data_IF_983394075140
#
_entry.id   IF_983394075140
#
_cell.length_a   1.000
_cell.length_b   1.000
_cell.length_c   1.000
_cell.angle_alpha   90.00
_cell.angle_beta   90.00
_cell.angle_gamma   90.00
#
_symmetry.space_group_name_H-M   'P 1'
#
loop_
_entity.id
_entity.type
_entity.pdbx_description
1 polymer ?
#
# COMPACT_ATOMS: atom_id res chain seq x y z
N UNK A 1 6.66 -21.90 16.24
CA UNK A 1 5.68 -22.61 16.15
C UNK A 1 5.49 -24.31 16.30
N UNK A 2 6.81 -24.45 15.83
CA UNK A 2 7.51 -25.67 16.14
C UNK A 2 6.79 -26.92 17.46
N UNK A 3 6.93 -25.86 18.90
CA UNK A 3 6.48 -26.32 19.73
C UNK A 3 5.27 -26.15 20.67
N UNK A 4 4.34 -25.48 19.91
CA UNK A 4 3.20 -25.07 20.39
C UNK A 4 2.58 -26.44 21.13
N UNK A 5 2.38 -27.55 20.14
CA UNK A 5 1.43 -28.75 20.44
C UNK A 5 1.86 -29.28 21.22
N UNK A 6 3.25 -29.29 21.94
CA UNK A 6 3.85 -29.72 23.29
C UNK A 6 3.68 -28.73 24.64
N UNK A 7 3.94 -27.49 24.09
CA UNK A 7 4.17 -26.30 25.78
C UNK A 7 2.57 -25.94 25.68
N UNK A 8 1.67 -25.71 24.73
CA UNK A 8 0.50 -25.56 24.74
C UNK A 8 -0.76 -26.75 24.08
N UNK A 9 -0.81 -27.72 24.29
CA UNK A 9 -1.74 -28.19 23.35
C UNK A 9 -3.21 -27.78 23.20
N UNK A 10 -3.36 -27.15 24.29
CA UNK A 10 -5.13 -26.55 23.97
C UNK A 10 -4.85 -25.38 23.15
N UNK A 11 -4.01 -24.56 22.94
CA UNK A 11 -3.84 -23.23 21.83
C UNK A 11 -3.65 -23.85 20.72
N UNK A 12 -2.55 -25.20 20.67
CA UNK A 12 -2.91 -25.45 19.78
C UNK A 12 -3.62 -26.43 18.58
N UNK A 13 -4.87 -27.13 19.05
CA UNK A 13 -5.75 -27.49 19.03
C UNK A 13 -7.31 -26.41 18.69
N UNK A 14 -7.48 -25.26 19.27
CA UNK A 14 -8.13 -24.29 18.85
C UNK A 14 -7.37 -23.46 17.93
N UNK A 15 -6.06 -23.71 17.42
CA UNK A 15 -5.63 -22.60 16.43
C UNK A 15 -5.68 -23.80 15.29
N UNK A 16 -5.82 -25.19 15.48
CA UNK A 16 -6.11 -26.23 14.15
C UNK A 16 -8.12 -26.29 14.33
N UNK A 17 -8.87 -26.05 15.41
CA UNK A 17 -10.34 -25.70 15.23
C UNK A 17 -10.73 -24.06 14.31
N UNK A 18 -9.64 -23.65 14.11
CA UNK A 18 -9.51 -22.12 13.52
C UNK A 18 -10.17 -21.18 14.37
N UNK A 19 -10.29 -21.22 15.27
CA UNK A 19 -10.36 -20.01 16.44
C UNK A 19 -9.46 -19.30 16.65
N UNK A 20 -8.96 -18.86 15.48
CA UNK A 20 -8.12 -17.53 15.42
C UNK A 20 -8.65 -16.92 14.33
N UNK A 21 -9.25 -16.87 13.67
CA UNK A 21 -10.39 -16.32 12.91
C UNK A 21 -11.86 -16.03 13.06
N UNK A 22 -12.38 -14.93 12.93
CA UNK A 22 -13.67 -15.09 12.84
C UNK A 22 -14.80 -14.52 11.48
N UNK A 23 -16.12 -14.94 11.60
CA UNK A 23 -16.80 -14.98 10.59
C UNK A 23 -17.97 -14.01 10.98
N UNK A 24 -18.13 -12.63 9.98
CA UNK A 24 -19.23 -11.67 10.50
C UNK A 24 -20.23 -12.02 9.45
N UNK A 25 -20.36 -12.70 8.29
CA UNK A 25 -20.97 -13.04 7.34
C UNK A 25 -21.50 -14.77 7.46
N UNK A 26 -22.69 -14.89 6.52
CA UNK A 26 -22.73 -16.82 6.37
C UNK A 26 -22.35 -16.99 4.86
N UNK A 27 -21.26 -16.30 4.25
CA UNK A 27 -20.64 -16.21 3.27
C UNK A 27 -19.32 -17.34 3.60
N UNK A 28 -18.98 -17.96 2.67
CA UNK A 28 -18.19 -19.34 2.90
C UNK A 28 -16.46 -18.35 2.45
N UNK A 29 -15.71 -18.75 2.95
CA UNK A 29 -14.63 -18.09 2.52
C UNK A 29 -14.32 -16.48 3.53
N UNK A 30 -15.62 -16.33 4.07
CA UNK A 30 -15.48 -15.06 4.71
C UNK A 30 -14.84 -14.76 6.40
N UNK A 31 -14.12 -15.82 6.73
CA UNK A 31 -13.35 -15.43 7.91
C UNK A 31 -12.17 -14.94 7.90
N UNK A 32 -11.98 -13.90 8.86
CA UNK A 32 -11.16 -12.76 9.13
C UNK A 32 -10.45 -12.71 10.05
N UNK A 33 -8.99 -12.38 10.29
CA UNK A 33 -8.22 -12.51 11.33
C UNK A 33 -9.08 -11.51 12.57
N UNK A 34 -9.17 -11.70 14.09
CA UNK A 34 -9.95 -11.34 14.88
C UNK A 34 -9.31 -9.79 14.78
N UNK A 35 -8.23 -9.24 14.95
CA UNK A 35 -7.89 -7.53 14.83
C UNK A 35 -8.35 -7.26 13.57
N UNK A 36 -8.29 -7.44 12.14
CA UNK A 36 -9.66 -7.27 11.21
C UNK A 36 -10.78 -6.70 11.74
N UNK A 37 -11.37 -8.15 12.48
CA UNK A 37 -12.68 -7.74 12.66
C UNK A 37 -12.96 -6.90 13.43
N UNK A 38 -12.22 -6.58 14.59
CA UNK A 38 -12.59 -5.69 15.81
C UNK A 38 -11.97 -4.22 14.76
N UNK A 39 -11.52 -3.95 13.69
CA UNK A 39 -11.34 -2.73 12.93
C UNK A 39 -12.32 -2.09 12.12
N UNK A 40 -13.05 -3.31 11.58
CA UNK A 40 -14.13 -3.01 11.05
C UNK A 40 -15.54 -3.08 11.77
N UNK A 41 -15.63 -3.12 13.16
CA UNK A 41 -16.77 -2.97 14.44
C UNK A 41 -16.05 -1.31 14.37
N UNK A 42 -14.87 -0.95 14.70
CA UNK A 42 -14.18 0.14 14.93
C UNK A 42 -15.12 1.04 14.18
N UNK A 43 -14.60 0.72 12.92
CA UNK A 43 -15.18 1.66 11.89
C UNK A 43 -16.66 1.79 12.04
N UNK A 44 -17.32 1.28 11.67
CA UNK A 44 -19.10 1.55 11.80
C UNK A 44 -19.53 2.78 13.37
N UNK A 45 -17.96 2.94 14.67
CA UNK A 45 -18.39 3.52 15.70
C UNK A 45 -17.39 4.74 15.48
N UNK A 46 -16.48 5.03 14.62
CA UNK A 46 -16.10 6.07 14.48
C UNK A 46 -16.39 6.66 13.42
N UNK A 47 -16.63 8.36 13.62
CA UNK A 47 -17.36 9.25 12.69
C UNK A 47 -15.70 9.72 12.13
N UNK A 48 -16.33 10.49 10.79
CA UNK A 48 -15.52 10.84 9.70
C UNK A 48 -13.95 11.59 10.65
N UNK A 49 -13.99 12.33 11.72
CA UNK A 49 -13.07 12.20 12.00
C UNK A 49 -11.70 11.65 12.74
N UNK A 50 -12.00 9.71 13.06
CA UNK A 50 -11.70 8.91 13.11
C UNK A 50 -11.45 8.87 14.61
N UNK A 51 -9.83 8.25 15.11
CA UNK A 51 -10.23 8.45 16.91
C UNK A 51 -9.56 9.55 17.60
N UNK A 52 -9.26 10.45 16.91
CA UNK A 52 -8.55 11.40 16.96
C UNK A 52 -8.96 12.15 18.61
N UNK A 53 -8.88 12.28 20.16
CA UNK A 53 -9.37 12.54 21.03
C UNK A 53 -10.06 11.59 22.15
N UNK A 54 -10.10 10.63 20.93
CA UNK A 54 -10.84 9.34 21.84
C UNK A 54 -9.72 8.70 22.55
N UNK A 55 -8.69 8.87 22.23
CA UNK A 55 -7.33 8.05 22.84
C UNK A 55 -6.77 8.74 24.03
N UNK A 56 -7.04 10.34 24.26
CA UNK A 56 -6.59 10.83 25.07
C UNK A 56 -7.00 11.04 26.03
N UNK A 57 -8.57 10.23 26.22
CA UNK A 57 -9.19 10.61 27.21
C UNK A 57 -9.73 9.01 28.06
N UNK A 58 -8.99 8.77 28.85
CA UNK A 58 -9.08 7.26 29.40
C UNK A 58 -10.26 6.94 29.66
N UNK A 59 -11.08 7.61 30.44
CA UNK A 59 -12.53 7.26 30.54
C UNK A 59 -13.56 7.42 29.09
N UNK A 60 -13.61 8.13 28.60
CA UNK A 60 -13.64 8.00 27.19
C UNK A 60 -13.13 6.46 26.29
N UNK A 61 -12.16 6.06 26.34
CA UNK A 61 -11.73 4.81 25.46
C UNK A 61 -12.34 4.01 26.21
N UNK A 62 -12.29 3.84 27.71
CA UNK A 62 -12.71 2.71 28.43
C UNK A 62 -14.64 2.67 28.24
N UNK A 63 -15.27 3.39 28.18
CA UNK A 63 -16.53 3.47 27.55
C UNK A 63 -16.64 3.17 26.30
N UNK A 64 -15.84 3.39 25.32
CA UNK A 64 -16.26 2.95 24.11
C UNK A 64 -15.21 1.59 23.85
N UNK A 65 -14.36 1.17 24.54
CA UNK A 65 -14.04 -0.23 24.56
C UNK A 65 -15.11 -1.26 25.57
N UNK A 66 -15.80 -0.88 26.09
CA UNK A 66 -17.02 -1.38 26.90
C UNK A 66 -18.67 -1.63 25.93
N UNK A 67 -18.39 -0.33 25.58
CA UNK A 67 -19.90 -0.03 24.93
C UNK A 67 -19.90 -0.16 23.26
N UNK A 68 -18.60 -0.20 22.88
CA UNK A 68 -18.36 -0.20 21.46
C UNK A 68 -19.11 -1.20 20.58
N UNK A 69 -18.79 -2.31 20.99
CA UNK A 69 -19.12 -3.91 20.47
C UNK A 69 -20.30 -3.71 20.68
N UNK A 70 -21.02 -3.79 21.47
CA UNK A 70 -22.62 -3.58 21.30
C UNK A 70 -23.49 -2.60 20.83
N UNK A 71 -22.54 -1.17 20.98
CA UNK A 71 -23.50 -0.34 20.13
C UNK A 71 -23.50 -0.81 18.29
N UNK A 72 -22.30 -0.99 18.25
CA UNK A 72 -21.75 -2.09 16.44
C UNK A 72 -23.20 -2.96 16.45
N UNK A 73 -23.25 -4.35 17.57
CA UNK A 73 -24.18 -5.12 17.51
C UNK A 73 -25.68 -4.59 17.29
N UNK A 74 -25.98 -3.33 17.70
CA UNK A 74 -26.95 -2.64 17.98
C UNK A 74 -27.90 -2.37 16.74
N UNK A 75 -26.61 -1.94 16.28
CA UNK A 75 -26.82 -1.09 14.68
C UNK A 75 -26.79 -2.16 13.41
N UNK A 76 -26.05 -3.30 13.89
CA UNK A 76 -26.48 -4.48 12.66
C UNK A 76 -27.87 -4.86 12.89
N UNK A 77 -28.11 -5.33 14.29
CA UNK A 77 -29.16 -5.97 14.25
C UNK A 77 -30.74 -4.82 13.58
N UNK A 78 -30.85 -3.82 13.92
CA UNK A 78 -31.21 -2.69 13.00
C UNK A 78 -31.53 -2.67 11.90
N UNK A 79 -30.07 -2.61 10.70
CA UNK A 79 -30.18 -2.96 9.68
C UNK A 79 -30.77 -3.90 9.35
N UNK A 80 -30.42 -4.85 10.15
CA UNK A 80 -30.77 -6.70 9.65
C UNK A 80 -32.77 -6.61 9.64
N UNK A 81 -33.34 -6.14 10.57
CA UNK A 81 -34.90 -6.21 10.95
C UNK A 81 -35.38 -5.31 9.99
N UNK A 82 -34.60 -4.36 9.59
CA UNK A 82 -35.19 -3.07 8.26
C UNK A 82 -35.21 -3.44 7.05
N UNK A 83 -34.31 -4.71 6.82
CA UNK A 83 -34.04 -5.39 5.38
C UNK A 83 -35.34 -6.46 4.75
N UNK A 84 -36.15 -6.02 4.93
CA UNK A 84 -37.38 -6.88 4.74
C UNK A 84 -37.23 -7.29 2.95
N UNK A 85 -36.27 -6.76 2.43
CA UNK A 85 -36.19 -7.16 0.72
C UNK A 85 -34.86 -8.45 0.59
N UNK A 86 -33.99 -8.27 1.68
CA UNK A 86 -32.28 -9.19 1.20
C UNK A 86 -32.71 -9.79 1.69
N UNK A 87 -34.16 -10.82 2.49
CA UNK A 87 -34.64 -12.27 2.76
C UNK A 87 -34.76 -13.06 2.22
N UNK A 88 -34.88 -12.54 0.41
CA UNK A 88 -34.45 -13.98 -0.42
C UNK A 88 -33.28 -14.09 -0.43
N UNK A 89 -33.11 -15.56 -0.04
CA UNK A 89 -31.83 -16.67 -0.22
C UNK A 89 -30.28 -15.55 -0.95
N UNK A 90 -29.88 -14.64 0.39
CA UNK A 90 -28.82 -14.46 -0.36
C UNK A 90 -27.50 -15.58 -0.54
N UNK A 91 -27.38 -15.21 -1.71
CA UNK A 91 -26.34 -15.94 -2.68
C UNK A 91 -25.18 -16.13 -1.63
N UNK A 92 -24.52 -17.17 -0.67
CA UNK A 92 -23.79 -17.29 0.17
C UNK A 92 -22.27 -17.44 -0.50
N UNK A 93 -22.16 -17.44 -1.66
CA UNK A 93 -20.51 -17.78 -2.19
C UNK A 93 -20.21 -16.48 -2.22
N UNK A 94 -18.70 -16.65 -2.32
CA UNK A 94 -17.92 -15.82 -2.51
C UNK A 94 -17.61 -15.38 -3.74
N UNK A 95 -17.77 -14.23 -3.97
CA UNK A 95 -17.58 -13.40 -5.49
C UNK A 95 -16.53 -14.28 -6.17
N UNK A 96 -15.81 -14.99 -5.97
CA UNK A 96 -14.90 -15.56 -6.94
C UNK A 96 -15.33 -17.52 -7.07
N UNK A 97 -16.49 -17.82 -6.48
CA UNK A 97 -17.51 -18.51 -6.72
C UNK A 97 -18.59 -18.52 -7.98
N UNK A 98 -18.49 -17.38 -8.67
CA UNK A 98 -19.61 -17.23 -9.99
C UNK A 98 -18.60 -17.91 -10.56
N UNK A 99 -19.41 -18.54 -11.42
CA UNK A 99 -19.11 -18.88 -13.03
C UNK A 99 -17.89 -17.91 -13.78
N UNK A 100 -18.57 -17.01 -13.94
CA UNK A 100 -17.73 -15.54 -14.59
C UNK A 100 -16.45 -15.93 -14.28
N UNK A 101 -16.30 -15.35 -13.12
CA UNK A 101 -15.28 -15.15 -12.33
C UNK A 101 -14.29 -16.44 -12.52
N UNK A 102 -14.80 -17.69 -11.94
CA UNK A 102 -14.39 -19.18 -12.57
C UNK A 102 -13.39 -19.15 -13.87
N UNK A 103 -14.65 -18.43 -14.83
CA UNK A 103 -14.43 -18.68 -16.05
C UNK A 103 -13.18 -17.97 -16.98
N UNK A 104 -13.15 -16.61 -16.21
CA UNK A 104 -12.72 -15.22 -16.68
C UNK A 104 -10.87 -15.68 -15.64
N UNK A 105 -10.59 -16.53 -14.43
CA UNK A 105 -9.64 -16.89 -13.97
C UNK A 105 -9.20 -18.18 -14.86
N UNK A 106 -9.67 -19.45 -15.24
CA UNK A 106 -9.13 -20.18 -16.19
C UNK A 106 -8.83 -19.77 -17.51
N UNK A 107 -9.24 -18.79 -18.18
CA UNK A 107 -9.15 -17.86 -19.29
C UNK A 107 -7.50 -17.10 -19.05
N UNK A 108 -7.59 -16.72 -17.76
CA UNK A 108 -6.05 -15.89 -17.89
C UNK A 108 -5.03 -17.02 -17.31
N UNK A 109 -5.48 -17.48 -16.55
CA UNK A 109 -4.51 -18.76 -16.31
C UNK A 109 -3.84 -19.41 -17.92
N UNK A 110 -4.79 -19.63 -18.58
CA UNK A 110 -4.27 -20.19 -19.80
C UNK A 110 -3.77 -19.62 -20.75
N UNK A 111 -3.89 -17.86 -20.43
CA UNK A 111 -3.32 -17.35 -21.61
C UNK A 111 -2.02 -17.24 -20.42
N UNK A 112 -1.49 -16.67 -19.68
CA UNK A 112 -0.81 -16.67 -19.07
C UNK A 112 0.66 -18.04 -19.34
N UNK A 113 -0.49 -19.19 -19.05
CA UNK A 113 0.52 -20.71 -19.54
C UNK A 113 1.14 -20.23 -21.20
N UNK A 114 -0.06 -19.96 -21.83
CA UNK A 114 0.45 -20.25 -23.22
C UNK A 114 1.56 -18.97 -23.55
N UNK A 115 1.64 -17.79 -23.14
CA UNK A 115 2.73 -17.09 -23.41
C UNK A 115 4.08 -17.54 -22.26
N UNK A 116 3.51 -18.07 -21.47
CA UNK A 116 5.19 -18.89 -20.96
C UNK A 116 6.18 -19.79 -21.55
N UNK A 117 5.17 -20.73 -22.37
CA UNK A 117 5.27 -21.71 -23.54
C UNK A 117 5.52 -21.12 -24.56
N UNK A 118 5.16 -20.23 -25.12
CA UNK A 118 5.65 -19.14 -26.39
C UNK A 118 7.19 -18.75 -25.70
N UNK A 119 7.25 -18.08 -24.74
CA UNK A 119 7.83 -17.32 -24.47
C UNK A 119 9.33 -18.74 -23.94
N UNK A 120 9.00 -19.44 -24.00
CA UNK A 120 10.32 -20.72 -23.51
C UNK A 120 9.99 -20.59 -22.12
N UNK A 121 9.75 -22.04 -20.91
CA UNK A 121 9.37 -22.20 -19.81
C UNK A 121 10.86 -21.44 -19.10
N UNK A 122 10.43 -20.22 -18.48
CA UNK A 122 11.69 -19.97 -17.18
C UNK A 122 12.24 -21.13 -16.15
N UNK A 123 11.48 -22.03 -16.14
CA UNK A 123 12.12 -22.62 -15.22
C UNK A 123 13.12 -24.17 -15.48
N UNK A 124 13.15 -24.13 -17.22
CA UNK A 124 14.16 -24.87 -17.96
C UNK A 124 15.49 -24.06 -18.52
N UNK A 125 15.17 -23.00 -18.25
CA UNK A 125 16.73 -22.01 -17.93
C UNK A 125 17.54 -22.63 -17.31
N UNK A 126 18.65 -23.04 -17.87
CA UNK A 126 20.31 -23.56 -17.66
C UNK A 126 21.17 -22.26 -16.83
N UNK A 127 20.48 -21.18 -17.23
CA UNK A 127 21.49 -19.85 -17.03
C UNK A 127 21.30 -19.55 -15.63
N UNK A 128 22.57 -18.79 -15.32
CA UNK A 128 22.09 -18.23 -13.77
C UNK A 128 21.70 -16.87 -14.07
N UNK A 129 21.42 -16.44 -15.27
CA UNK A 129 21.07 -14.72 -15.16
C UNK A 129 19.54 -14.90 -14.87
N UNK A 130 18.99 -13.49 -13.88
CA UNK A 130 18.05 -12.97 -13.47
C UNK A 130 17.67 -12.22 -14.84
N UNK A 131 16.51 -12.84 -15.20
CA UNK A 131 15.44 -12.56 -16.43
C UNK A 131 14.47 -12.09 -15.76
N UNK A 132 13.85 -11.04 -16.53
CA UNK A 132 12.37 -10.79 -16.82
C UNK A 132 11.70 -11.47 -17.15
N UNK A 133 10.28 -12.16 -16.76
CA UNK A 133 9.35 -12.75 -17.50
C UNK A 133 8.98 -11.88 -18.54
N UNK A 134 8.56 -11.05 -18.65
CA UNK A 134 7.76 -10.24 -19.65
C UNK A 134 8.59 -9.53 -20.72
N UNK A 135 9.75 -9.63 -20.62
CA UNK A 135 10.88 -9.09 -21.99
C UNK A 135 11.98 -9.70 -22.20
N UNK A 136 12.47 -10.74 -21.27
CA UNK A 136 13.29 -11.67 -21.46
C UNK A 136 14.50 -10.96 -21.36
N UNK A 137 14.54 -9.85 -20.88
CA UNK A 137 15.62 -8.43 -20.27
C UNK A 137 16.63 -9.17 -19.30
N UNK A 138 18.10 -9.08 -19.43
CA UNK A 138 18.66 -9.78 -18.31
C UNK A 138 18.72 -8.60 -17.24
N UNK A 139 18.15 -9.02 -16.16
CA UNK A 139 18.41 -7.64 -14.93
C UNK A 139 20.14 -7.27 -14.37
N UNK A 140 20.13 -6.02 -14.62
CA UNK A 140 21.75 -5.42 -13.99
C UNK A 140 21.77 -6.40 -12.70
N UNK A 141 23.52 -5.91 -12.47
CA UNK A 141 23.94 -6.28 -11.54
C UNK A 141 23.63 -6.01 -10.23
N UNK A 142 22.95 -4.58 -10.17
CA UNK A 142 22.55 -4.03 -8.83
C UNK A 142 21.01 -4.87 -8.79
N UNK A 143 20.52 -5.12 -9.36
CA UNK A 143 18.95 -6.04 -9.17
C UNK A 143 19.41 -7.49 -8.81
N UNK A 144 20.35 -8.02 -9.52
CA UNK A 144 20.79 -9.26 -9.54
C UNK A 144 20.98 -9.45 -7.92
N UNK A 145 22.06 -8.79 -7.80
CA UNK A 145 22.63 -8.63 -6.35
C UNK A 145 21.62 -8.72 -5.11
N UNK A 146 20.75 -7.67 -5.24
CA UNK A 146 19.67 -7.71 -4.18
C UNK A 146 18.89 -8.70 -4.51
N UNK A 147 18.42 -9.64 -5.21
CA UNK A 147 17.30 -10.68 -5.17
C UNK A 147 18.29 -11.89 -4.43
N UNK A 148 19.33 -11.77 -5.10
CA UNK A 148 20.06 -13.14 -4.91
C UNK A 148 20.29 -12.90 -2.73
N UNK A 149 20.21 -11.52 -2.69
CA UNK A 149 20.77 -11.68 -1.34
C UNK A 149 19.53 -11.31 -0.32
N UNK A 150 18.80 -10.67 -0.87
CA UNK A 150 17.11 -10.02 -0.17
C UNK A 150 16.96 -11.20 1.18
N UNK A 151 16.92 -12.35 0.86
CA UNK A 151 16.85 -13.30 2.19
C UNK A 151 17.72 -13.24 2.83
N UNK A 152 19.02 -13.01 2.90
CA UNK A 152 20.09 -12.24 4.00
C UNK A 152 20.13 -11.45 4.51
N UNK A 153 19.71 -10.11 3.91
CA UNK A 153 19.05 -8.95 4.20
C UNK A 153 18.10 -8.82 4.80
N UNK A 154 17.31 -9.62 4.92
CA UNK A 154 16.41 -10.07 5.65
C UNK A 154 16.16 -10.61 6.83
N UNK A 155 17.30 -11.48 6.88
CA UNK A 155 17.71 -12.31 8.09
C UNK A 155 18.58 -11.47 8.89
N UNK A 156 19.31 -10.75 8.49
CA UNK A 156 20.00 -9.71 9.37
C UNK A 156 19.39 -8.71 10.09
N UNK A 157 18.41 -7.81 9.35
CA UNK A 157 17.55 -7.17 9.87
C UNK A 157 16.78 -7.80 10.73
N UNK A 158 16.02 -8.99 10.70
CA UNK A 158 15.17 -9.50 11.85
C UNK A 158 16.41 -10.13 13.17
N UNK A 159 17.45 -9.95 13.08
CA UNK A 159 18.17 -10.83 14.21
C UNK A 159 18.87 -9.41 14.94
N UNK A 160 19.10 -8.34 14.04
CA UNK A 160 19.18 -6.80 14.79
C UNK A 160 17.76 -6.59 15.00
N UNK A 161 16.58 -6.35 14.64
CA UNK A 161 15.50 -6.21 15.78
C UNK A 161 14.91 -6.61 16.70
N UNK A 162 15.44 -8.09 16.71
CA UNK A 162 15.17 -8.99 17.89
C UNK A 162 16.07 -8.92 18.74
N UNK A 163 17.50 -8.65 18.51
CA UNK A 163 18.60 -8.28 19.27
C UNK A 163 18.18 -6.83 20.11
N UNK A 164 17.94 -5.61 19.62
CA UNK A 164 17.87 -4.29 19.69
C UNK A 164 16.97 -4.52 20.62
N UNK A 165 15.45 -4.88 19.81
CA UNK A 165 13.98 -4.80 20.66
C UNK A 165 13.81 -6.02 21.61
N UNK A 166 13.67 -6.60 21.65
CA UNK A 166 13.53 -7.71 22.69
C UNK A 166 14.35 -8.56 23.40
N UNK A 167 15.55 -8.73 22.80
CA UNK A 167 16.58 -9.23 23.94
C UNK A 167 17.47 -8.01 24.97
N UNK A 168 17.70 -6.71 24.26
CA UNK A 168 18.99 -5.91 24.73
C UNK A 168 18.12 -5.00 24.87
N UNK A 169 16.82 -4.64 24.64
CA UNK A 169 15.91 -3.98 24.79
C UNK A 169 16.04 -1.72 25.03
N UNK A 170 17.16 -1.82 24.04
CA UNK A 170 17.75 -0.64 23.59
C UNK A 170 17.30 0.01 22.79
N UNK A 171 16.31 -0.35 22.06
CA UNK A 171 15.21 0.36 20.95
C UNK A 171 13.60 0.26 21.40
N UNK A 172 12.47 1.09 21.41
CA UNK A 172 11.33 0.84 21.58
C UNK A 172 10.90 -0.17 20.27
N UNK A 173 9.71 -1.04 21.24
CA UNK A 173 8.95 -2.29 19.92
C UNK A 173 8.40 -1.54 18.96
N UNK A 174 7.76 -0.35 19.55
CA UNK A 174 7.11 0.74 18.29
C UNK A 174 7.79 1.75 17.56
N UNK A 175 9.50 1.74 17.67
CA UNK A 175 10.16 2.52 16.83
C UNK A 175 9.90 1.95 15.23
N UNK A 176 10.26 3.15 14.29
CA UNK A 176 9.47 2.74 13.19
C UNK A 176 10.78 2.27 12.66
N UNK A 177 10.53 1.14 11.72
CA UNK A 177 11.24 0.29 10.96
C UNK A 177 11.49 0.88 9.92
N UNK A 178 12.87 1.18 9.20
CA UNK A 178 12.82 1.86 8.09
C UNK A 178 12.70 0.74 6.42
N UNK A 179 12.69 1.56 5.81
CA UNK A 179 12.02 1.06 4.95
C UNK A 179 13.41 0.55 3.75
N UNK A 180 13.52 -0.44 3.38
CA UNK A 180 15.28 -0.93 2.37
C UNK A 180 14.94 0.13 1.00
N UNK A 181 15.88 0.53 0.79
CA UNK A 181 15.96 1.02 -0.56
C UNK A 181 16.71 0.52 -1.83
N UNK A 182 16.30 -1.08 -1.65
CA UNK A 182 16.81 -2.03 -2.68
C UNK A 182 16.58 -1.93 -3.90
N UNK A 183 17.40 -1.85 -5.13
CA UNK A 183 17.21 -1.72 -6.22
C UNK A 183 16.83 -2.89 -7.12
N UNK A 184 15.56 -3.08 -6.82
CA UNK A 184 15.02 -4.67 -7.47
C UNK A 184 14.96 -4.32 -8.96
N UNK A 185 14.22 -3.45 -9.00
CA UNK A 185 14.12 -3.54 -10.53
C UNK A 185 13.85 -2.28 -11.58
N UNK A 186 15.16 -1.29 -11.05
CA UNK A 186 15.29 -0.09 -12.07
C UNK A 186 16.96 0.50 -11.49
N UNK A 187 17.66 0.40 -12.67
CA UNK A 187 18.11 1.71 -13.71
C UNK A 187 17.25 1.35 -14.47
N UNK A 188 16.06 1.97 -14.31
CA UNK A 188 15.55 2.43 -15.67
C UNK A 188 16.17 3.72 -15.70
N UNK A 189 16.33 4.24 -17.39
CA UNK A 189 17.40 5.14 -17.96
C UNK A 189 16.59 6.37 -16.98
N UNK A 190 16.88 7.53 -16.49
CA UNK A 190 16.21 8.47 -15.94
C UNK A 190 15.08 9.07 -17.03
N UNK A 191 13.66 8.44 -16.33
CA UNK A 191 12.64 8.85 -17.00
C UNK A 191 12.87 10.30 -17.17
N UNK A 192 12.67 10.30 -18.79
CA UNK A 192 12.72 11.47 -19.79
C UNK A 192 11.27 12.34 -18.44
N UNK A 193 11.86 13.38 -18.24
CA UNK A 193 10.87 14.65 -17.15
C UNK A 193 9.26 14.78 -17.97
N UNK A 194 8.68 14.27 -16.87
CA UNK A 194 7.20 14.08 -18.19
C UNK A 194 6.85 15.44 -18.20
N UNK A 195 6.00 16.07 -19.29
CA UNK A 195 5.56 17.08 -19.52
C UNK A 195 5.44 18.52 -18.71
N UNK A 196 4.66 17.85 -17.03
CA UNK A 196 4.75 18.71 -16.44
C UNK A 196 5.82 19.12 -15.46
N UNK A 197 6.61 18.38 -15.64
CA UNK A 197 7.80 18.19 -14.60
C UNK A 197 8.99 19.73 -15.58
N UNK A 198 8.89 19.26 -16.97
CA UNK A 198 9.92 19.79 -18.05
C UNK A 198 9.05 21.59 -17.82
N UNK A 199 7.51 21.77 -17.84
CA UNK A 199 7.31 23.26 -17.50
C UNK A 199 7.88 23.47 -16.06
N UNK A 200 7.36 22.79 -15.09
CA UNK A 200 7.72 23.29 -14.16
C UNK A 200 9.32 23.91 -13.56
N UNK A 201 10.31 23.03 -14.81
CA UNK A 201 11.97 22.84 -14.10
C UNK A 201 11.97 24.37 -15.08
N UNK A 202 11.29 24.64 -16.42
CA UNK A 202 10.87 25.92 -17.21
C UNK A 202 10.72 27.01 -16.09
N UNK A 203 9.69 27.21 -15.90
CA UNK A 203 8.85 27.96 -14.69
C UNK A 203 10.16 28.18 -13.46
N UNK A 204 10.79 27.46 -13.13
CA UNK A 204 11.30 28.07 -12.09
C UNK A 204 13.15 28.52 -12.59
N UNK A 205 13.65 28.40 -13.75
CA UNK A 205 14.64 28.63 -14.47
C UNK A 205 13.76 30.17 -14.80
N UNK A 206 13.21 30.65 -15.57
CA UNK A 206 12.36 31.71 -15.73
C UNK A 206 12.41 32.93 -14.57
N UNK A 207 11.95 32.04 -13.45
CA UNK A 207 11.67 33.11 -12.40
C UNK A 207 12.95 33.05 -12.16
N UNK A 208 14.12 32.68 -11.83
CA UNK A 208 15.04 32.55 -11.13
C UNK A 208 16.19 33.71 -12.29
N UNK A 209 15.94 33.76 -12.94
CA UNK A 209 16.25 34.74 -14.44
C UNK A 209 15.12 36.06 -14.29
N UNK A 210 14.39 36.24 -13.96
CA UNK A 210 13.70 36.91 -13.91
C UNK A 210 14.47 37.98 -12.50
N UNK A 211 14.31 37.09 -11.42
CA UNK A 211 14.83 37.53 -10.14
C UNK A 211 16.75 38.19 -10.10
N UNK A 212 17.33 37.67 -11.36
CA UNK A 212 18.44 38.31 -11.15
C UNK A 212 18.58 39.51 -11.90
N UNK A 213 17.94 39.77 -13.34
CA UNK A 213 17.56 40.62 -13.96
C UNK A 213 16.60 41.72 -13.20
N UNK A 214 15.94 41.89 -12.35
CA UNK A 214 14.97 42.62 -11.73
C UNK A 214 16.22 43.49 -11.06
N UNK A 215 17.32 42.28 -10.24
CA UNK A 215 18.15 42.84 -8.83
C UNK A 215 19.00 43.81 -9.68
N UNK A 216 19.40 43.60 -11.34
CA UNK A 216 20.03 43.81 -12.08
C UNK A 216 19.67 45.65 -12.28
N UNK A 217 18.44 45.36 -12.85
CA UNK A 217 17.93 46.65 -13.00
C UNK A 217 17.91 47.95 -11.90
N UNK A 218 17.36 47.66 -10.33
CA UNK A 218 17.67 47.94 -9.44
C UNK A 218 19.35 48.91 -8.94
N UNK A 219 20.38 47.73 -9.51
CA UNK A 219 21.72 48.16 -8.99
C UNK A 219 22.16 49.59 -10.55
N UNK A 220 21.26 49.30 -11.69
CA UNK A 220 21.79 50.26 -12.78
C UNK A 220 20.68 51.61 -12.78
N UNK A 221 19.96 51.83 -12.10
CA UNK A 221 18.84 52.82 -11.72
C UNK A 221 17.85 52.89 -13.17
N UNK A 222 17.53 51.71 -13.72
CA UNK A 222 16.90 50.76 -14.51
C UNK A 222 15.58 51.08 -14.48
N UNK A 223 14.62 51.50 -15.70
CA UNK A 223 12.94 52.41 -15.37
C UNK A 223 12.47 50.45 -15.40
N UNK A 224 12.05 50.26 -14.28
CA UNK A 224 11.30 49.18 -14.05
C UNK A 224 9.83 49.48 -14.28
N UNK A 225 9.16 50.15 -14.87
CA UNK A 225 8.12 50.17 -15.46
C UNK A 225 8.15 49.87 -16.76
N UNK A 226 9.18 50.57 -17.55
CA UNK A 226 9.22 49.77 -19.18
C UNK A 226 9.46 48.36 -19.22
N UNK A 227 10.68 48.12 -18.34
CA UNK A 227 10.63 46.20 -18.21
C UNK A 227 9.06 46.00 -18.24
N UNK A 228 8.90 46.20 -17.09
CA UNK A 228 7.11 45.26 -17.00
C UNK A 228 6.21 45.72 -17.87
N UNK A 229 6.11 46.49 -18.87
CA UNK A 229 4.69 47.25 -19.89
C UNK A 229 5.98 46.36 -21.18
N UNK A 230 6.11 45.78 -21.36
CA UNK A 230 6.73 44.91 -22.30
C UNK A 230 6.46 44.07 -22.38
N UNK A 231 5.37 43.24 -21.63
CA UNK A 231 5.06 41.82 -20.89
C UNK A 231 3.77 42.03 -21.41
N UNK A 232 2.92 42.66 -21.07
CA UNK A 232 1.26 43.03 -21.11
C UNK A 232 0.95 42.88 -22.67
N UNK A 233 1.93 43.47 -23.72
CA UNK A 233 1.62 43.32 -25.28
C UNK A 233 1.65 42.00 -25.45
N UNK A 234 2.28 41.07 -25.15
CA UNK A 234 2.64 39.66 -25.58
C UNK A 234 1.40 38.67 -24.99
N UNK A 235 0.10 39.25 -24.31
CA UNK A 235 -0.69 38.60 -23.65
C UNK A 235 -2.09 38.29 -24.53
N UNK A 236 -2.25 39.69 -25.21
CA UNK A 236 -3.58 39.78 -26.04
C UNK A 236 -3.17 38.91 -27.34
N UNK A 237 -2.62 38.64 -28.00
CA UNK A 237 -2.51 38.00 -28.86
C UNK A 237 -3.25 36.00 -28.81
N UNK A 238 -3.59 35.69 -28.24
CA UNK A 238 -4.20 34.45 -28.16
C UNK A 238 -6.12 34.38 -28.03
N UNK A 239 -6.07 35.36 -29.03
CA UNK A 239 -8.25 34.77 -29.18
C UNK A 239 -8.77 35.07 -30.64
N UNK A 240 -8.13 34.25 -31.34
CA UNK A 240 -9.43 33.47 -32.22
C UNK A 240 -9.05 32.30 -32.35
#
# INVERSE_FOLDING_TARGET
>A
MAELTTKHPDVARKFREGHFTVQKTQRVFSSIPIDQAHEQNNACIKGDGGAVGLTDNPSALRRWKVAGPEVARVIEEFQDGNQHWRRQTADTRHHDQTPSVQASFVKDVRSLVGVIEEMGNPFEEESQDVVKLDTKEIAGPAAVETVMNAKRIGQEQFEAFTRECLLDRTKAVDDPIPRNKLKVFSTSTPRSQSKGQQQLASVKNDRELFARLYIGCQTRDGNLEEFFSSRESGMSSCTV
#
